data_IF_791512732975
#
_entry.id   IF_791512732975
#
_cell.length_a   1.000
_cell.length_b   1.000
_cell.length_c   1.000
_cell.angle_alpha   90.00
_cell.angle_beta   90.00
_cell.angle_gamma   90.00
#
_symmetry.space_group_name_H-M   'P 1'
#
loop_
_entity.id
_entity.type
_entity.pdbx_description
1 polymer ?
#
# COMPACT_ATOMS: atom_id res chain seq x y z
N UNK A 1 19.33 -9.53 15.37
CA UNK A 1 17.87 -8.69 15.65
C UNK A 1 17.99 -7.51 14.85
N UNK A 2 18.62 -6.92 13.66
CA UNK A 2 18.57 -5.80 12.80
C UNK A 2 17.82 -5.63 11.50
N UNK A 3 17.08 -6.78 11.48
CA UNK A 3 16.27 -6.52 10.06
C UNK A 3 14.81 -6.78 9.92
N UNK A 4 14.44 -6.23 11.03
CA UNK A 4 12.98 -5.77 11.63
C UNK A 4 13.16 -4.11 10.80
N UNK A 5 14.28 -3.12 10.83
CA UNK A 5 13.91 -1.86 10.14
C UNK A 5 14.06 -2.07 8.53
N UNK A 6 14.65 -3.27 7.61
CA UNK A 6 14.31 -3.15 6.37
C UNK A 6 13.25 -4.10 5.72
N UNK A 7 12.36 -4.11 7.28
CA UNK A 7 11.32 -4.62 6.98
C UNK A 7 9.88 -4.07 6.32
N UNK A 8 10.10 -2.76 6.68
CA UNK A 8 9.16 -1.74 6.06
C UNK A 8 8.80 -1.90 4.89
N UNK A 9 9.90 -2.01 3.20
CA UNK A 9 9.84 -1.84 2.20
C UNK A 9 9.12 -3.09 2.01
N UNK A 10 8.79 -4.19 2.18
CA UNK A 10 8.26 -5.56 2.07
C UNK A 10 6.86 -5.67 3.05
N UNK A 11 6.62 -5.42 4.43
CA UNK A 11 5.58 -5.25 5.18
C UNK A 11 4.43 -4.70 4.62
N UNK A 12 4.75 -3.13 4.79
CA UNK A 12 3.43 -2.22 4.06
C UNK A 12 2.75 -2.93 2.81
N UNK A 13 3.39 -2.99 1.80
CA UNK A 13 3.06 -3.52 1.10
C UNK A 13 2.34 -4.74 1.20
N UNK A 14 2.58 -5.67 2.01
CA UNK A 14 1.96 -7.65 2.64
C UNK A 14 0.93 -6.98 3.13
N UNK A 15 0.70 -6.37 4.37
CA UNK A 15 -0.22 -5.84 5.13
C UNK A 15 -1.43 -4.84 4.10
N UNK A 16 -1.06 -4.46 2.95
CA UNK A 16 -2.30 -3.63 2.38
C UNK A 16 -2.94 -4.91 1.80
N UNK A 17 -1.93 -5.81 1.20
CA UNK A 17 -2.44 -6.94 0.54
C UNK A 17 -3.67 -7.71 1.40
N UNK A 18 -3.21 -8.13 2.70
CA UNK A 18 -3.70 -8.90 3.51
C UNK A 18 -5.67 -8.25 4.05
N UNK A 19 -5.03 -6.65 3.95
CA UNK A 19 -6.95 -6.26 4.20
C UNK A 19 -7.63 -5.52 2.71
N UNK A 20 -6.66 -5.91 1.13
CA UNK A 20 -7.46 -5.74 0.29
C UNK A 20 -8.10 -6.77 0.04
N UNK A 21 -7.45 -8.47 0.85
CA UNK A 21 -9.03 -9.30 0.28
C UNK A 21 -9.33 -9.73 1.46
N UNK A 22 -9.57 -9.03 2.51
CA UNK A 22 -9.99 -8.97 3.80
C UNK A 22 -11.61 -8.18 3.54
N UNK A 23 -11.15 -6.98 3.22
CA UNK A 23 -12.33 -6.34 2.14
C UNK A 23 -13.15 -6.65 0.98
N UNK A 24 -12.43 -7.19 0.23
CA UNK A 24 -12.96 -7.92 -1.16
C UNK A 24 -13.81 -9.31 -0.23
N UNK A 25 -13.46 -10.02 0.65
CA UNK A 25 -14.33 -11.12 1.30
C UNK A 25 -15.53 -9.83 1.60
N UNK A 26 -15.43 -8.67 2.46
CA UNK A 26 -16.76 -8.65 2.91
C UNK A 26 -17.42 -7.90 2.01
N UNK A 27 -17.44 -7.19 0.89
CA UNK A 27 -17.79 -6.78 -0.22
C UNK A 27 -18.73 -7.90 -0.88
N UNK A 28 -18.11 -9.20 -0.78
CA UNK A 28 -18.59 -10.88 -1.17
C UNK A 28 -19.96 -10.46 -0.19
N UNK A 29 -19.40 -11.22 1.20
CA UNK A 29 -20.62 -11.28 2.21
C UNK A 29 -21.63 -9.95 2.03
N UNK A 30 -21.14 -9.02 2.38
CA UNK A 30 -22.44 -7.63 2.07
C UNK A 30 -23.19 -7.54 0.84
N UNK A 31 -22.68 -8.18 -0.51
CA UNK A 31 -23.62 -8.20 -1.32
C UNK A 31 -24.90 -9.58 -1.33
N UNK A 32 -24.63 -10.20 -0.27
CA UNK A 32 -25.76 -11.49 -0.09
C UNK A 32 -26.59 -10.72 0.64
N UNK A 33 -26.41 -9.63 1.57
CA UNK A 33 -27.56 -8.82 2.54
C UNK A 33 -28.52 -8.01 1.63
N UNK A 34 -27.94 -7.52 0.20
CA UNK A 34 -28.94 -6.70 -0.11
C UNK A 34 -29.32 -7.50 -1.26
N UNK A 35 -30.53 -6.73 -2.30
CA UNK A 35 -31.32 -6.79 -3.22
C UNK A 35 -30.15 -7.45 -4.51
N UNK A 36 -30.69 -8.07 -4.96
CA UNK A 36 -30.01 -8.71 -6.61
C UNK A 36 -29.47 -7.59 -7.44
N UNK A 37 -30.49 -6.74 -7.40
CA UNK A 37 -29.94 -5.70 -8.40
C UNK A 37 -29.32 -4.57 -7.49
N UNK A 38 -29.00 -4.17 -6.25
CA UNK A 38 -28.38 -3.30 -5.32
C UNK A 38 -26.80 -4.09 -5.31
N UNK A 39 -26.74 -5.85 -4.85
CA UNK A 39 -25.53 -5.99 -4.63
C UNK A 39 -24.71 -6.18 -5.45
N UNK A 40 -25.19 -6.03 -6.93
CA UNK A 40 -24.67 -6.78 -8.19
C UNK A 40 -23.98 -5.21 -8.67
N UNK A 41 -24.89 -3.81 -8.28
CA UNK A 41 -24.29 -2.83 -7.94
C UNK A 41 -22.99 -2.23 -7.47
N UNK A 42 -23.11 -3.15 -6.45
CA UNK A 42 -21.84 -2.78 -4.94
C UNK A 42 -20.56 -3.62 -5.20
N UNK A 43 -21.36 -4.95 -5.89
CA UNK A 43 -19.72 -5.91 -6.24
C UNK A 43 -18.96 -5.11 -7.26
N UNK A 44 -19.75 -4.53 -8.80
CA UNK A 44 -19.01 -4.17 -9.03
C UNK A 44 -18.16 -2.49 -8.96
N UNK A 45 -19.38 -1.59 -8.29
CA UNK A 45 -18.49 -0.18 -7.95
C UNK A 45 -17.59 -0.46 -6.49
N UNK A 46 -18.26 -1.59 -5.51
CA UNK A 46 -17.33 -1.42 -3.90
C UNK A 46 -16.14 -2.10 -4.44
N UNK A 47 -16.65 -3.41 -5.58
CA UNK A 47 -14.27 -3.71 -5.44
C UNK A 47 -13.65 -2.63 -6.57
N UNK A 48 -14.22 -2.11 -7.29
CA UNK A 48 -13.52 -0.95 -8.51
C UNK A 48 -13.30 0.08 -7.80
N UNK A 49 -14.13 1.10 -6.40
CA UNK A 49 -13.45 1.47 -5.32
C UNK A 49 -11.94 0.99 -4.67
N UNK A 50 -12.63 0.18 -3.98
CA UNK A 50 -11.58 -0.76 -3.15
C UNK A 50 -10.29 -1.01 -3.59
N UNK A 51 -10.38 -1.44 -5.34
CA UNK A 51 -9.12 -1.61 -5.84
C UNK A 51 -8.18 -0.21 -5.97
N UNK A 52 -8.79 0.79 -6.46
CA UNK A 52 -8.29 2.22 -6.76
C UNK A 52 -7.72 2.32 -5.23
N UNK A 53 -8.34 2.87 -4.18
CA UNK A 53 -7.78 2.98 -2.88
C UNK A 53 -6.43 2.11 -2.27
N UNK A 54 -6.74 1.20 -2.17
CA UNK A 54 -5.68 0.00 -2.05
C UNK A 54 -4.42 0.32 -2.74
N UNK A 55 -4.46 0.70 -4.11
CA UNK A 55 -3.50 0.99 -4.88
C UNK A 55 -2.93 2.73 -4.63
N UNK A 56 -3.54 3.20 -4.59
CA UNK A 56 -3.23 4.30 -4.15
C UNK A 56 -2.31 4.55 -2.19
N UNK A 57 -2.89 3.90 -1.94
CA UNK A 57 -1.96 3.29 -0.83
C UNK A 57 -0.98 2.88 -0.93
N UNK A 58 -0.37 2.33 -1.63
CA UNK A 58 0.53 1.47 -1.80
C UNK A 58 1.68 2.34 -2.38
N UNK A 59 0.87 3.01 -3.54
CA UNK A 59 1.53 4.51 -3.92
C UNK A 59 2.37 5.56 -2.99
N UNK A 60 1.67 6.26 -2.55
CA UNK A 60 2.32 7.00 -1.51
C UNK A 60 3.22 6.68 -0.62
N UNK A 61 2.96 5.55 0.09
CA UNK A 61 3.72 4.60 0.51
C UNK A 61 5.21 4.14 -0.08
N UNK A 62 4.91 4.21 -1.05
CA UNK A 62 6.51 3.81 -1.84
C UNK A 62 7.26 5.21 -2.23
N UNK A 63 6.50 6.16 -2.49
CA UNK A 63 7.15 7.62 -2.60
C UNK A 63 7.85 7.61 -1.16
N UNK A 64 7.29 7.86 0.30
CA UNK A 64 7.67 8.05 1.35
C UNK A 64 8.90 7.02 1.44
N UNK A 65 8.88 5.89 1.27
CA UNK A 65 10.24 5.13 1.26
C UNK A 65 11.49 5.51 0.36
N UNK A 66 11.33 6.13 -0.99
CA UNK A 66 12.23 6.53 -1.80
C UNK A 66 13.01 8.39 -0.92
N UNK A 67 11.70 9.00 -0.78
CA UNK A 67 12.31 10.03 -0.38
C UNK A 67 13.88 9.93 0.75
N UNK A 68 13.43 8.94 2.10
CA UNK A 68 14.47 8.70 2.59
C UNK A 68 15.73 7.98 2.15
N UNK A 69 15.71 7.48 1.31
CA UNK A 69 17.16 7.10 0.43
C UNK A 69 17.20 7.87 0.01
N UNK A 70 16.97 9.01 -0.79
CA UNK A 70 17.61 10.53 -1.37
C UNK A 70 18.51 11.18 -0.32
N UNK A 71 17.79 11.64 0.88
CA UNK A 71 18.73 12.14 1.92
C UNK A 71 19.44 11.39 2.72
N UNK A 72 19.66 10.22 2.53
CA UNK A 72 20.77 9.56 3.12
C UNK A 72 21.86 9.68 1.97
N UNK A 73 21.51 9.75 0.53
CA UNK A 73 22.67 9.51 -0.52
C UNK A 73 23.10 11.25 -0.05
N UNK A 74 22.18 12.15 -0.52
CA UNK A 74 22.91 13.22 -0.60
C UNK A 74 24.30 13.34 0.72
N UNK A 75 23.75 13.04 2.22
CA UNK A 75 24.81 13.42 3.28
C UNK A 75 26.24 12.34 2.70
N UNK A 76 25.92 11.23 2.06
CA UNK A 76 27.28 11.08 1.36
C UNK A 76 27.96 11.19 0.48
N UNK A 77 27.59 11.85 0.07
CA UNK A 77 28.17 12.90 -1.34
C UNK A 77 28.76 14.10 -1.26
N UNK A 78 28.53 14.36 0.19
CA UNK A 78 28.59 15.58 1.15
C UNK A 78 30.29 15.20 1.97
N UNK A 79 29.75 14.04 2.13
CA UNK A 79 31.30 14.03 2.84
C UNK A 79 32.55 12.86 1.68
N UNK A 80 32.56 12.94 0.36
CA UNK A 80 33.57 12.27 -0.32
C UNK A 80 34.22 13.65 -1.15
N UNK A 81 33.19 14.69 -1.33
CA UNK A 81 33.60 16.39 -1.63
C UNK A 81 34.54 16.95 -0.70
N UNK A 82 34.27 16.52 0.52
CA UNK A 82 35.63 16.97 1.62
C UNK A 82 37.12 16.36 1.97
N UNK A 83 37.24 15.36 1.38
CA UNK A 83 38.66 14.67 1.15
C UNK A 83 39.02 14.35 0.32
N UNK A 84 39.29 15.41 -0.78
CA UNK A 84 39.93 15.14 -2.82
C UNK A 84 40.39 16.85 -2.08
#
# INVERSE_FOLDING_TARGET
MKDILTFNKMVTPLIIQVIFWLGVLAIFIGAFQYNFLQGFLMIIFGTLIWRVYCELMIVIFKINNNVHILAAAKSDKAGSENGQ
#
